data_IF_952005759111
#
_entry.id   IF_952005759111
#
_cell.length_a   1.000
_cell.length_b   1.000
_cell.length_c   1.000
_cell.angle_alpha   90.00
_cell.angle_beta   90.00
_cell.angle_gamma   90.00
#
_symmetry.space_group_name_H-M   'P 1'
#
loop_
_entity.id
_entity.type
_entity.pdbx_description
1 polymer ?
#
# COMPACT_ATOMS: atom_id res chain seq x y z
N UNK A 1 4.96 -0.38 35.14
CA UNK A 1 4.38 -0.16 34.31
C UNK A 1 4.18 -2.15 33.61
N UNK A 2 3.16 -2.68 32.72
CA UNK A 2 2.94 -3.77 32.92
C UNK A 2 4.00 -4.18 31.66
N UNK A 3 4.63 -5.70 31.67
CA UNK A 3 4.75 -5.92 30.83
C UNK A 3 4.28 -7.05 29.66
N UNK A 4 3.19 -7.44 30.05
CA UNK A 4 2.02 -8.03 29.23
C UNK A 4 1.54 -6.54 28.36
N UNK A 5 1.52 -7.27 27.05
CA UNK A 5 0.89 -6.33 26.49
C UNK A 5 -0.02 -5.99 26.00
N UNK A 6 -1.25 -7.17 26.78
CA UNK A 6 -2.67 -7.29 26.56
C UNK A 6 -3.19 -6.44 28.01
N UNK A 7 -2.52 -5.36 28.65
CA UNK A 7 -3.12 -4.85 29.38
C UNK A 7 -2.08 -3.08 29.30
N UNK A 8 -3.36 -2.14 29.80
CA UNK A 8 -3.04 -0.34 29.96
C UNK A 8 -2.65 -0.27 30.78
N UNK A 9 -1.27 0.41 31.00
CA UNK A 9 -0.62 0.92 30.21
C UNK A 9 0.48 -0.06 29.64
N UNK A 10 0.79 0.14 28.24
CA UNK A 10 1.59 -1.01 27.72
C UNK A 10 2.72 -0.49 26.99
N UNK A 11 3.97 -0.11 27.35
CA UNK A 11 5.99 0.54 26.79
C UNK A 11 6.03 -0.67 25.54
N UNK A 12 5.42 -0.24 24.30
CA UNK A 12 6.14 -1.03 22.77
C UNK A 12 7.17 -0.99 22.97
N UNK A 13 8.35 0.32 23.20
CA UNK A 13 9.76 0.51 23.28
C UNK A 13 10.08 1.58 24.45
N UNK A 14 11.12 0.51 25.24
CA UNK A 14 11.20 0.87 26.60
C UNK A 14 11.88 2.41 26.42
N UNK A 15 11.45 3.32 27.43
CA UNK A 15 11.50 5.09 27.41
C UNK A 15 11.25 5.33 26.05
N UNK A 16 10.19 5.40 25.48
CA UNK A 16 9.44 5.73 24.20
C UNK A 16 7.97 6.18 24.78
N UNK A 17 8.18 7.40 25.10
CA UNK A 17 6.17 8.08 25.63
C UNK A 17 5.55 7.95 23.88
N UNK A 18 5.80 8.25 23.20
CA UNK A 18 5.40 8.37 21.73
C UNK A 18 4.65 6.40 21.42
N UNK A 19 5.89 5.69 21.87
CA UNK A 19 4.89 4.16 22.20
C UNK A 19 4.51 3.35 23.11
N UNK A 20 3.84 4.48 23.70
CA UNK A 20 2.85 3.93 24.95
C UNK A 20 1.56 3.62 24.45
N UNK A 21 1.41 2.87 24.79
CA UNK A 21 -0.38 2.56 24.70
C UNK A 21 -1.18 2.50 26.06
N UNK A 22 -2.58 3.29 25.73
CA UNK A 22 -3.33 3.81 24.60
C UNK A 22 -2.71 4.41 24.03
N UNK A 23 -2.29 5.46 24.22
CA UNK A 23 -1.68 7.23 23.65
C UNK A 23 -1.10 6.81 22.32
N UNK A 24 -0.41 5.48 22.22
CA UNK A 24 0.32 5.52 20.57
C UNK A 24 -0.88 4.93 19.37
N UNK A 25 -1.83 4.72 19.87
CA UNK A 25 -3.02 4.28 19.33
C UNK A 25 -4.05 5.16 18.69
N UNK A 26 -3.97 6.35 19.46
CA UNK A 26 -4.83 8.03 19.39
C UNK A 26 -4.24 8.93 17.82
N UNK A 27 -4.59 10.08 18.26
CA UNK A 27 -3.84 10.74 17.32
C UNK A 27 -2.90 11.89 18.25
N UNK A 28 -1.59 12.00 17.32
CA UNK A 28 -0.39 12.79 17.57
C UNK A 28 -0.50 13.92 17.46
N UNK A 29 -1.15 15.37 18.53
CA UNK A 29 -0.75 16.30 18.22
C UNK A 29 -0.16 17.14 17.73
N UNK A 30 1.12 17.17 18.03
CA UNK A 30 2.46 17.64 17.76
C UNK A 30 3.04 17.10 16.26
N UNK A 31 2.33 15.70 15.67
CA UNK A 31 2.69 15.46 14.04
C UNK A 31 1.61 15.85 12.95
N UNK A 32 2.38 16.28 12.01
CA UNK A 32 1.60 17.12 11.07
C UNK A 32 0.67 16.09 10.25
N UNK A 33 1.45 14.88 10.03
CA UNK A 33 0.27 13.62 9.79
C UNK A 33 0.51 12.46 10.62
N UNK A 34 -0.63 11.09 10.11
CA UNK A 34 -1.07 10.50 11.24
C UNK A 34 -2.27 9.31 10.18
N UNK A 35 -1.65 8.67 10.30
CA UNK A 35 -2.11 7.75 9.31
C UNK A 35 -2.56 6.14 10.50
N UNK A 36 -4.15 5.89 9.83
CA UNK A 36 -4.91 4.62 10.85
C UNK A 36 -5.15 3.98 9.51
N UNK A 37 -4.01 2.49 9.57
CA UNK A 37 -4.69 1.62 7.83
C UNK A 37 -5.13 0.44 8.98
N UNK A 38 -6.08 -0.12 8.35
CA UNK A 38 -6.53 -1.76 8.88
C UNK A 38 -6.65 -2.46 7.13
N UNK A 39 -6.25 -3.76 7.08
CA UNK A 39 -6.54 -4.39 6.05
C UNK A 39 -6.61 -5.67 6.89
N UNK A 40 -7.52 -6.91 5.72
CA UNK A 40 -7.17 -8.15 6.21
C UNK A 40 -8.39 -9.08 5.18
N UNK A 41 -7.86 -10.17 5.24
CA UNK A 41 -9.21 -11.37 4.43
C UNK A 41 -9.92 -11.82 5.53
N UNK A 42 -11.47 -11.44 4.71
CA UNK A 42 -12.51 -12.04 5.71
C UNK A 42 -13.16 -13.00 4.81
N UNK A 43 -14.02 -14.01 5.31
CA UNK A 43 -14.46 -15.04 4.83
C UNK A 43 -15.67 -15.17 5.21
N UNK A 44 -16.64 -15.87 4.46
CA UNK A 44 -18.26 -16.07 4.84
C UNK A 44 -18.52 -17.24 5.58
N UNK A 45 -19.58 -17.01 7.00
CA UNK A 45 -19.92 -17.93 6.87
C UNK A 45 -20.82 -18.61 6.58
N UNK A 46 -20.31 -20.10 6.03
CA UNK A 46 -21.44 -20.94 5.16
C UNK A 46 -21.29 -20.70 3.46
N UNK A 47 -21.30 -19.63 3.39
CA UNK A 47 -21.01 -19.80 1.57
C UNK A 47 -19.65 -19.79 0.94
N UNK A 48 -19.38 -19.77 1.80
CA UNK A 48 -17.78 -20.55 1.31
C UNK A 48 -17.00 -19.54 0.30
N UNK A 49 -17.65 -18.10 0.41
CA UNK A 49 -16.98 -17.34 -0.31
C UNK A 49 -15.85 -16.71 0.52
N UNK A 50 -14.75 -15.64 -0.53
CA UNK A 50 -13.84 -15.15 0.50
C UNK A 50 -13.77 -13.51 -0.02
N UNK A 51 -13.38 -12.26 0.71
CA UNK A 51 -13.65 -11.33 0.60
C UNK A 51 -12.26 -10.49 0.91
N UNK A 52 -11.59 -9.79 0.55
CA UNK A 52 -10.66 -8.62 1.40
C UNK A 52 -10.81 -7.23 1.57
N UNK A 53 -10.84 -6.45 2.53
CA UNK A 53 -10.50 -5.05 2.59
C UNK A 53 -9.79 -4.62 3.23
N UNK A 54 -9.32 -3.12 3.00
CA UNK A 54 -8.25 -2.15 2.86
C UNK A 54 -9.47 -0.76 3.67
N UNK A 55 -8.95 -0.28 4.76
CA UNK A 55 -9.17 1.12 5.11
C UNK A 55 -7.78 2.21 5.36
N UNK A 56 -7.71 3.15 5.09
CA UNK A 56 -7.25 4.56 5.23
C UNK A 56 -7.43 5.77 5.97
N UNK A 57 -7.57 5.80 7.22
CA UNK A 57 -8.19 7.56 7.83
C UNK A 57 -6.30 7.78 7.67
N UNK A 58 -6.43 8.91 7.37
CA UNK A 58 -5.50 9.90 7.45
C UNK A 58 -5.45 11.68 7.70
N UNK A 59 -4.65 11.94 8.45
CA UNK A 59 -4.69 13.21 9.20
C UNK A 59 -3.69 14.19 8.45
N UNK A 60 -3.47 14.87 7.82
CA UNK A 60 -2.43 15.73 7.06
C UNK A 60 -2.94 17.08 6.91
N UNK A 61 -1.89 17.73 8.02
CA UNK A 61 -1.69 19.28 8.81
C UNK A 61 -0.71 19.60 8.41
N UNK A 62 -0.64 19.85 6.75
CA UNK A 62 0.98 20.62 6.46
C UNK A 62 0.84 22.13 6.41
N UNK A 63 2.11 22.19 7.36
CA UNK A 63 2.28 23.44 8.05
C UNK A 63 1.60 24.34 9.28
N UNK A 64 0.82 22.70 9.62
CA UNK A 64 -0.04 23.03 10.65
C UNK A 64 -1.72 23.68 10.72
N UNK A 65 -1.95 24.61 9.06
CA UNK A 65 -3.29 25.12 9.43
C UNK A 65 -3.80 24.70 7.91
N UNK A 66 -3.20 24.27 6.95
CA UNK A 66 -3.83 23.30 5.67
C UNK A 66 -4.76 22.41 6.28
N UNK A 67 -6.02 21.84 6.31
CA UNK A 67 -6.49 20.56 6.19
C UNK A 67 -5.86 19.82 4.93
N UNK A 68 -5.41 18.55 5.13
CA UNK A 68 -5.47 17.78 3.77
C UNK A 68 -5.92 16.11 3.99
N UNK A 69 -6.69 16.08 5.05
CA UNK A 69 -7.04 14.92 5.33
C UNK A 69 -7.93 13.67 4.77
N UNK A 70 -7.90 12.54 4.51
CA UNK A 70 -8.67 11.44 3.66
C UNK A 70 -9.02 10.60 4.50
N UNK A 71 -10.13 9.78 3.81
CA UNK A 71 -10.01 8.28 3.88
C UNK A 71 -10.57 7.35 2.71
N UNK A 72 -10.05 6.88 3.32
CA UNK A 72 -10.23 5.18 2.15
C UNK A 72 -10.87 4.37 2.69
N UNK A 73 -12.05 3.63 1.88
CA UNK A 73 -12.01 2.10 1.83
C UNK A 73 -12.39 1.27 0.41
N UNK A 74 -11.61 0.39 0.70
CA UNK A 74 -11.91 -0.66 -0.51
C UNK A 74 -12.28 -1.99 -0.44
N UNK A 75 -13.15 -2.75 -1.19
CA UNK A 75 -13.65 -3.75 -0.76
C UNK A 75 -13.52 -5.09 -2.04
N UNK A 76 -12.69 -5.75 -1.85
CA UNK A 76 -11.98 -7.04 -2.93
C UNK A 76 -13.14 -8.08 -2.89
N UNK A 77 -13.27 -8.76 -3.99
CA UNK A 77 -14.41 -10.30 -3.72
C UNK A 77 -13.06 -11.19 -4.33
N UNK A 78 -12.41 -12.22 -3.62
CA UNK A 78 -11.34 -12.62 -4.00
C UNK A 78 -11.74 -14.16 -5.02
N UNK A 79 -13.13 -14.26 -4.83
CA UNK A 79 -13.46 -14.88 -5.93
C UNK A 79 -13.79 -14.41 -7.57
N UNK A 80 -14.43 -13.62 -7.27
CA UNK A 80 -14.73 -12.78 -9.00
C UNK A 80 -13.55 -12.28 -9.27
N UNK A 81 -12.36 -11.63 -7.96
CA UNK A 81 -11.38 -10.31 -8.95
C UNK A 81 -11.95 -9.25 -8.83
N UNK A 82 -13.36 -8.43 -8.73
CA UNK A 82 -14.12 -7.28 -8.56
C UNK A 82 -13.49 -6.82 -7.17
N UNK A 83 -13.62 -5.41 -7.59
CA UNK A 83 -13.55 -4.85 -6.47
C UNK A 83 -13.85 -3.32 -6.41
N UNK A 84 -13.95 -2.79 -5.32
CA UNK A 84 -15.04 -1.16 -4.98
C UNK A 84 -13.69 -0.84 -3.98
N UNK A 85 -13.89 0.49 -4.45
CA UNK A 85 -13.09 1.59 -3.43
C UNK A 85 -13.67 3.19 -3.54
N UNK A 86 -13.33 3.66 -2.04
CA UNK A 86 -13.80 5.24 -2.03
C UNK A 86 -12.99 6.26 -1.16
N UNK A 87 -12.74 7.08 -2.20
CA UNK A 87 -11.92 7.72 -0.95
C UNK A 87 -12.57 9.50 -0.79
N UNK A 88 -12.86 10.01 0.05
CA UNK A 88 -13.24 11.15 0.50
C UNK A 88 -11.84 12.33 0.75
N UNK A 89 -11.88 12.79 1.01
CA UNK A 89 -11.20 14.40 1.32
C UNK A 89 -11.41 15.16 1.92
N UNK A 90 -10.99 15.39 2.87
CA UNK A 90 -11.35 17.26 3.50
C UNK A 90 -10.04 18.01 3.26
N UNK A 91 -10.14 18.86 1.99
CA UNK A 91 -9.19 19.70 1.84
C UNK A 91 -9.73 21.50 1.04
N UNK A 92 -8.84 22.22 0.75
CA UNK A 92 -8.99 23.34 0.37
C UNK A 92 -9.60 23.36 -0.92
N UNK A 93 -11.00 24.21 -1.70
CA UNK A 93 -11.14 25.23 -1.07
C UNK A 93 -12.23 24.86 0.13
N UNK A 94 -12.74 23.87 0.24
CA UNK A 94 -13.98 23.10 0.52
C UNK A 94 -13.92 23.55 2.01
N UNK A 95 -12.71 22.54 2.55
CA UNK A 95 -12.83 22.52 3.79
C UNK A 95 -12.09 24.07 4.85
N UNK A 96 -12.14 25.25 3.53
CA UNK A 96 -12.30 26.83 4.04
C UNK A 96 -13.17 27.70 3.98
N UNK A 97 -14.13 26.97 3.56
CA UNK A 97 -15.88 27.85 3.69
C UNK A 97 -16.22 28.29 5.18
N UNK A 98 -16.59 29.51 4.80
CA UNK A 98 -17.45 29.74 6.36
C UNK A 98 -18.30 28.65 6.85
N UNK A 99 -17.90 27.78 7.67
CA UNK A 99 -18.82 26.92 8.52
C UNK A 99 -18.63 25.83 8.38
N UNK A 100 -17.53 25.82 7.63
CA UNK A 100 -16.64 24.10 7.43
C UNK A 100 -16.55 24.05 8.64
N UNK A 101 -16.82 22.52 8.29
CA UNK A 101 -16.29 21.81 9.89
C UNK A 101 -15.48 20.45 9.33
N UNK A 102 -14.33 20.35 10.18
CA UNK A 102 -13.70 19.25 10.03
C UNK A 102 -14.18 17.77 9.66
N UNK A 103 -13.56 16.93 8.42
CA UNK A 103 -14.48 15.39 8.41
C UNK A 103 -14.30 14.50 9.61
N UNK A 104 -12.69 14.89 9.77
CA UNK A 104 -11.67 13.72 10.60
C UNK A 104 -12.05 14.51 12.29
N UNK A 105 -12.19 13.73 12.72
CA UNK A 105 -12.25 13.58 14.69
C UNK A 105 -11.55 12.75 14.69
N UNK A 106 -10.19 12.78 15.74
CA UNK A 106 -9.81 12.20 16.19
C UNK A 106 -9.41 11.97 17.86
N UNK A 107 -9.49 11.08 19.06
CA UNK A 107 -8.91 11.72 20.10
C UNK A 107 -7.36 11.47 20.31
N UNK A 108 -6.88 11.75 21.52
CA UNK A 108 -5.38 11.90 21.96
C UNK A 108 -5.95 10.43 22.90
N UNK A 109 -4.00 10.01 23.34
CA UNK A 109 -4.79 9.01 24.26
C UNK A 109 -5.41 7.26 24.07
N UNK A 110 -5.67 7.55 23.39
CA UNK A 110 -6.84 6.30 22.49
C UNK A 110 -7.36 6.52 21.54
N UNK A 111 -7.51 5.26 20.58
CA UNK A 111 -8.00 4.96 19.25
C UNK A 111 -9.81 5.40 19.51
N UNK A 112 -9.57 6.57 19.26
CA UNK A 112 -11.07 6.95 19.00
C UNK A 112 -11.76 8.13 17.29
N UNK A 113 -11.55 7.56 16.77
CA UNK A 113 -11.73 8.10 15.28
C UNK A 113 -13.29 8.29 14.42
N UNK A 114 -13.66 9.05 14.05
CA UNK A 114 -14.64 9.19 13.21
C UNK A 114 -14.08 9.96 11.83
N UNK A 115 -14.73 9.63 10.47
CA UNK A 115 -14.79 10.43 9.92
C UNK A 115 -15.98 10.57 8.93
N UNK A 116 -16.65 11.77 8.80
CA UNK A 116 -17.68 12.23 8.10
C UNK A 116 -17.97 12.39 6.75
N UNK A 117 -18.07 11.76 5.95
CA UNK A 117 -18.15 11.72 4.47
C UNK A 117 -19.37 11.85 3.89
N UNK A 118 -19.67 12.17 2.72
CA UNK A 118 -20.95 12.11 1.78
C UNK A 118 -21.62 10.52 1.55
N UNK A 119 -20.89 9.92 1.80
CA UNK A 119 -21.37 7.86 2.22
C UNK A 119 -22.05 8.06 3.50
N UNK A 120 -21.71 8.79 4.72
CA UNK A 120 -21.97 8.49 6.20
C UNK A 120 -20.64 8.65 6.71
N UNK A 121 -20.74 8.11 8.14
CA UNK A 121 -19.52 8.13 8.87
C UNK A 121 -19.24 7.18 9.23
N UNK A 122 -17.68 6.93 8.56
CA UNK A 122 -16.71 5.80 9.10
C UNK A 122 -16.05 5.72 10.38
N UNK A 123 -16.20 4.80 11.27
CA UNK A 123 -15.60 5.27 12.41
C UNK A 123 -14.92 3.74 13.08
N UNK A 124 -13.29 4.04 13.69
CA UNK A 124 -12.79 2.91 14.43
C UNK A 124 -12.45 3.48 15.88
N UNK A 125 -13.01 2.78 16.77
CA UNK A 125 -13.14 2.90 18.28
C UNK A 125 -12.61 1.67 18.79
N UNK A 126 -12.12 2.19 19.99
CA UNK A 126 -11.25 1.27 21.42
C UNK A 126 -12.53 1.01 22.41
N UNK A 127 -13.13 -0.42 22.50
CA UNK A 127 -13.92 -0.87 23.13
C UNK A 127 -14.03 -1.01 24.30
N UNK A 128 -14.90 -0.59 25.17
CA UNK A 128 -14.90 -0.37 26.48
C UNK A 128 -15.67 -1.49 27.57
N UNK A 129 -15.04 -2.02 28.68
CA UNK A 129 -16.27 -2.78 29.16
C UNK A 129 -17.22 -2.63 30.44
N UNK A 130 -17.64 -2.94 30.77
CA UNK A 130 -19.68 -2.41 31.92
C UNK A 130 -18.60 -1.77 32.89
N UNK A 131 -17.59 -1.29 32.65
CA UNK A 131 -17.10 -0.18 33.93
C UNK A 131 -16.69 1.20 33.36
N UNK A 132 -16.54 0.82 32.27
CA UNK A 132 -15.85 2.20 31.05
C UNK A 132 -14.83 2.47 30.89
N UNK A 133 -13.80 1.16 31.31
CA UNK A 133 -12.65 1.06 31.24
C UNK A 133 -12.09 0.33 29.90
N UNK A 134 -11.28 0.83 28.75
CA UNK A 134 -10.71 0.70 27.74
C UNK A 134 -10.39 -0.89 28.12
N UNK A 135 -10.74 -1.76 26.68
CA UNK A 135 -10.54 -2.97 26.48
C UNK A 135 -9.08 -2.56 25.52
N UNK A 136 -7.87 -3.57 26.13
CA UNK A 136 -6.82 -3.40 25.12
C UNK A 136 -7.00 -3.81 23.87
N UNK A 137 -6.41 -3.16 22.62
CA UNK A 137 -6.58 -3.19 21.53
C UNK A 137 -7.90 -3.93 21.12
N UNK A 138 -8.79 -3.89 21.69
CA UNK A 138 -10.14 -4.49 21.07
C UNK A 138 -11.57 -3.19 20.28
N UNK A 139 -11.24 -3.52 19.59
CA UNK A 139 -12.03 -1.96 18.73
C UNK A 139 -13.46 -2.43 17.97
N UNK A 140 -14.44 -1.29 17.40
CA UNK A 140 -15.64 -1.82 17.39
C UNK A 140 -15.24 -0.68 15.80
N UNK A 141 -15.10 -1.38 14.30
CA UNK A 141 -14.77 -0.84 13.23
C UNK A 141 -16.01 -0.88 12.06
N UNK A 142 -16.66 0.69 12.11
CA UNK A 142 -17.87 0.95 10.73
C UNK A 142 -16.83 1.96 9.76
N UNK A 143 -16.86 0.85 8.34
CA UNK A 143 -16.82 1.43 7.21
C UNK A 143 -17.70 1.73 6.32
N UNK A 144 -17.88 2.66 5.85
CA UNK A 144 -19.02 3.37 5.03
C UNK A 144 -18.11 3.76 3.07
N UNK A 145 -19.15 3.75 2.45
CA UNK A 145 -18.03 4.35 0.85
C UNK A 145 -19.54 3.69 -0.33
N UNK A 146 -19.05 4.57 -1.51
CA UNK A 146 -19.48 4.14 -2.84
C UNK A 146 -18.60 3.75 -3.38
N UNK A 147 -18.57 2.88 -4.10
CA UNK A 147 -17.63 2.29 -5.44
C UNK A 147 -18.19 2.85 -6.68
N UNK A 148 -16.98 2.65 -7.46
CA UNK A 148 -17.15 3.83 -8.80
C UNK A 148 -18.37 3.24 -9.50
N UNK A 149 -18.65 2.06 -9.26
CA UNK A 149 -20.13 2.07 -9.98
C UNK A 149 -21.33 2.39 -9.58
N UNK A 150 -21.16 3.44 -8.30
CA UNK A 150 -22.44 3.57 -7.12
C UNK A 150 -22.96 3.19 -6.34
N UNK A 151 -22.31 1.52 -6.08
CA UNK A 151 -23.06 0.47 -5.12
C UNK A 151 -22.43 1.52 -4.02
N UNK A 152 -23.25 1.10 -2.58
CA UNK A 152 -22.99 1.11 -1.73
C UNK A 152 -21.85 0.02 -1.22
N UNK A 153 -21.39 0.77 -0.24
CA UNK A 153 -20.28 -0.32 0.57
C UNK A 153 -20.28 -0.20 1.75
N UNK A 154 -20.64 -0.91 2.61
CA UNK A 154 -20.02 -0.95 4.01
C UNK A 154 -19.75 -2.06 4.45
N UNK A 155 -19.27 -1.72 5.86
CA UNK A 155 -17.90 -3.53 6.37
C UNK A 155 -18.32 -3.02 8.21
N UNK A 156 -18.92 -3.26 8.84
CA UNK A 156 -18.97 -3.33 10.56
C UNK A 156 -18.04 -4.26 10.61
N UNK A 157 -17.23 -4.11 11.68
CA UNK A 157 -16.60 -5.24 12.42
C UNK A 157 -15.98 -4.98 13.74
N UNK A 158 -15.98 -6.10 14.68
CA UNK A 158 -15.22 -6.06 15.79
C UNK A 158 -13.70 -7.00 15.48
N UNK A 159 -12.60 -6.00 15.88
CA UNK A 159 -11.57 -6.62 15.75
C UNK A 159 -10.45 -6.51 16.89
N UNK A 160 -9.88 -7.51 17.15
CA UNK A 160 -9.16 -7.90 18.14
C UNK A 160 -7.56 -8.27 17.41
N UNK A 161 -6.62 -7.95 17.67
CA UNK A 161 -5.27 -8.55 17.72
C UNK A 161 -4.79 -9.70 18.58
N UNK A 162 -4.32 -10.62 18.42
CA UNK A 162 -3.91 -11.73 18.93
C UNK A 162 -2.73 -11.74 19.04
N UNK A 163 -2.04 -10.93 18.62
CA UNK A 163 -0.55 -10.33 18.62
C UNK A 163 0.18 -9.30 19.58
N UNK A 164 1.30 -8.85 19.92
CA UNK A 164 1.79 -7.90 20.90
C UNK A 164 1.96 -6.74 19.54
N UNK A 165 1.93 -5.36 19.66
CA UNK A 165 2.67 -4.50 18.90
C UNK A 165 3.82 -4.73 18.01
N UNK A 166 4.56 -5.00 17.37
CA UNK A 166 5.50 -4.97 16.50
C UNK A 166 6.14 -3.26 16.22
N UNK A 167 7.08 -3.01 16.77
CA UNK A 167 7.69 -1.53 16.18
C UNK A 167 8.20 -1.93 14.79
N UNK A 168 8.17 -0.71 13.83
CA UNK A 168 9.02 -1.45 12.51
C UNK A 168 10.22 -1.26 12.77
N UNK A 169 10.99 -1.93 11.75
CA UNK A 169 12.68 -2.37 11.96
C UNK A 169 13.03 -3.11 13.26
N UNK A 170 11.77 -3.93 13.99
CA UNK A 170 12.25 -4.26 14.92
C UNK A 170 13.52 -3.39 16.39
N UNK A 171 14.29 -4.10 16.82
CA UNK A 171 14.97 -4.09 17.86
C UNK A 171 16.12 -2.72 16.99
N UNK A 172 16.29 -2.92 15.74
CA UNK A 172 17.27 -1.96 15.34
C UNK A 172 16.81 -0.65 14.74
N UNK A 173 15.18 -0.17 14.54
CA UNK A 173 14.75 1.09 14.47
C UNK A 173 14.09 1.42 15.70
N UNK A 174 13.76 0.40 16.47
CA UNK A 174 12.58 0.71 17.82
C UNK A 174 11.17 1.39 16.71
N UNK A 175 10.80 0.92 16.08
CA UNK A 175 9.98 1.88 15.26
C UNK A 175 9.94 3.13 14.85
N UNK A 176 11.00 3.88 15.12
CA UNK A 176 11.88 4.99 14.53
C UNK A 176 12.30 4.83 12.98
N UNK A 177 11.79 5.36 11.79
CA UNK A 177 12.36 5.35 10.87
C UNK A 177 12.25 6.38 9.88
N UNK A 178 13.12 6.19 9.18
CA UNK A 178 13.24 7.32 7.60
C UNK A 178 12.44 6.91 6.79
N UNK A 179 10.90 8.08 6.55
CA UNK A 179 10.24 7.64 5.72
C UNK A 179 9.94 9.07 5.17
N UNK A 180 9.70 8.39 4.13
CA UNK A 180 9.90 9.72 2.56
C UNK A 180 10.81 11.02 2.76
N UNK A 181 11.79 10.78 3.28
CA UNK A 181 12.85 11.43 3.13
C UNK A 181 12.72 11.80 4.44
N UNK A 182 12.06 11.81 5.33
CA UNK A 182 11.78 12.45 6.57
C UNK A 182 12.39 11.94 7.76
N UNK A 183 13.39 12.12 8.64
CA UNK A 183 13.84 11.03 9.88
C UNK A 183 12.46 11.35 10.75
N UNK A 184 12.71 10.71 11.82
CA UNK A 184 11.84 10.54 13.40
C UNK A 184 10.29 10.45 12.78
N UNK A 185 10.07 9.61 11.50
CA UNK A 185 9.03 8.88 11.57
C UNK A 185 8.46 7.65 12.51
N UNK A 186 7.32 7.57 13.63
CA UNK A 186 7.27 6.34 14.18
C UNK A 186 6.34 5.61 13.75
N UNK A 187 6.79 4.43 13.95
CA UNK A 187 5.32 3.32 12.82
C UNK A 187 5.65 2.16 14.21
N UNK A 188 4.53 1.35 14.15
CA UNK A 188 4.31 0.18 14.59
C UNK A 188 2.90 -0.87 14.06
N UNK A 189 3.18 -2.07 13.77
CA UNK A 189 2.11 -3.15 13.29
C UNK A 189 1.84 -3.87 14.51
N UNK A 190 0.29 -4.31 14.37
CA UNK A 190 -0.32 -5.33 14.60
C UNK A 190 -1.06 -6.48 13.71
N UNK A 191 -0.47 -7.47 14.06
CA UNK A 191 -0.59 -8.65 12.92
C UNK A 191 -1.28 -9.76 13.89
N UNK A 192 -2.10 -10.96 13.06
CA UNK A 192 -2.82 -11.68 13.64
C UNK A 192 -3.98 -11.25 14.10
N UNK A 193 -5.39 -11.11 13.65
CA UNK A 193 -6.73 -10.68 13.96
C UNK A 193 -7.66 -11.87 14.56
N UNK A 194 -8.83 -11.41 15.12
CA UNK A 194 -9.84 -11.61 14.93
C UNK A 194 -10.80 -10.70 14.64
N UNK A 195 -11.16 -10.77 13.35
CA UNK A 195 -12.08 -10.12 12.75
C UNK A 195 -13.83 -10.73 12.79
N UNK A 196 -14.76 -10.18 13.36
CA UNK A 196 -15.90 -10.68 13.18
C UNK A 196 -17.06 -10.02 12.84
N UNK A 197 -17.97 -9.73 11.63
CA UNK A 197 -18.69 -8.71 11.96
C UNK A 197 -19.39 -9.05 10.34
N UNK A 198 -20.11 -8.26 9.72
CA UNK A 198 -21.35 -7.96 8.11
C UNK A 198 -20.64 -6.95 7.32
N UNK A 199 -20.50 -7.73 6.14
CA UNK A 199 -20.22 -7.07 4.98
C UNK A 199 -21.49 -6.48 3.93
N UNK A 200 -21.61 -5.19 3.38
CA UNK A 200 -22.23 -4.85 2.24
C UNK A 200 -21.95 -4.26 1.30
N UNK A 201 -22.18 -4.97 -0.09
CA UNK A 201 -21.47 -4.35 -1.03
C UNK A 201 -22.46 -4.11 -2.15
N UNK A 202 -23.35 -3.21 -2.20
CA UNK A 202 -24.13 -3.60 -3.14
C UNK A 202 -25.65 -4.14 -2.51
N UNK A 203 -26.22 -5.08 -3.44
CA UNK A 203 -27.23 -6.08 -2.69
C UNK A 203 -26.49 -7.52 -1.80
N UNK A 204 -25.28 -7.47 -2.22
CA UNK A 204 -24.84 -8.34 -1.56
C UNK A 204 -24.58 -7.96 0.09
N UNK A 205 -24.88 -8.84 0.90
CA UNK A 205 -25.25 -8.90 2.35
C UNK A 205 -24.52 -9.91 3.36
N UNK A 206 -23.32 -10.16 3.73
CA UNK A 206 -22.44 -11.42 4.33
C UNK A 206 -22.14 -11.20 5.69
N UNK A 207 -22.58 -12.29 6.41
CA UNK A 207 -21.81 -12.42 7.88
C UNK A 207 -20.40 -13.06 7.65
N UNK A 208 -19.23 -12.56 8.45
CA UNK A 208 -17.93 -12.49 8.05
C UNK A 208 -17.27 -12.81 8.99
N UNK A 209 -16.26 -13.75 8.93
CA UNK A 209 -14.96 -13.34 9.86
C UNK A 209 -13.35 -13.55 9.14
N UNK A 210 -12.51 -13.13 10.26
CA UNK A 210 -11.36 -13.23 9.13
C UNK A 210 -10.34 -13.44 10.34
N UNK A 211 -9.04 -13.88 10.11
CA UNK A 211 -7.85 -13.94 10.90
C UNK A 211 -6.56 -13.49 10.47
N UNK A 212 -6.71 -13.49 8.93
CA UNK A 212 -4.91 -12.54 8.43
C UNK A 212 -5.46 -11.34 8.05
N UNK A 213 -4.70 -10.53 9.13
CA UNK A 213 -5.21 -8.83 9.10
C UNK A 213 -4.03 -8.34 9.70
N UNK A 214 -3.96 -6.85 9.24
CA UNK A 214 -2.89 -6.30 9.71
C UNK A 214 -3.47 -4.40 10.01
N UNK A 215 -2.98 -4.01 11.00
CA UNK A 215 -3.28 -2.78 11.48
C UNK A 215 -1.56 -1.92 11.83
N UNK A 216 -1.56 -1.18 10.91
CA UNK A 216 -0.08 -0.08 10.48
C UNK A 216 -0.59 1.17 11.14
N UNK A 217 0.42 2.00 12.14
CA UNK A 217 -0.02 2.77 12.73
C UNK A 217 1.27 3.70 12.31
N UNK A 218 1.27 5.18 11.61
CA UNK A 218 2.58 5.76 11.14
C UNK A 218 2.40 7.23 11.68
N UNK A 219 2.74 8.08 12.19
CA UNK A 219 2.91 9.36 12.04
C UNK A 219 4.70 10.42 12.07
N UNK A 220 4.46 10.99 11.49
CA UNK A 220 5.57 12.16 10.74
C UNK A 220 5.69 13.45 11.40
N UNK A 221 7.08 13.99 11.48
CA UNK A 221 7.31 15.27 12.03
C UNK A 221 6.01 16.30 10.96
N UNK A 222 6.46 16.17 9.58
CA UNK A 222 5.75 16.94 8.45
C UNK A 222 4.56 15.78 7.66
N UNK A 223 4.03 16.84 6.96
CA UNK A 223 3.15 15.69 5.86
C UNK A 223 3.86 14.83 5.39
N UNK A 224 2.62 13.76 4.89
CA UNK A 224 3.72 12.12 4.31
C UNK A 224 3.68 12.59 2.76
N UNK A 225 3.10 13.45 2.47
CA UNK A 225 3.69 13.53 1.02
C UNK A 225 5.34 14.33 0.59
N UNK A 226 5.87 14.61 1.26
CA UNK A 226 7.46 15.83 2.24
C UNK A 226 7.03 17.09 1.70
N UNK A 227 8.14 17.74 1.15
CA UNK A 227 8.46 19.43 0.53
C UNK A 227 8.27 18.96 -0.71
N UNK A 228 8.03 19.32 -1.57
CA UNK A 228 7.84 19.54 -2.93
C UNK A 228 7.07 18.68 -3.70
N UNK A 229 7.87 17.81 -4.91
CA UNK A 229 6.80 17.38 -5.65
C UNK A 229 6.27 16.40 -4.80
N UNK A 230 4.70 15.84 -4.59
CA UNK A 230 4.18 14.41 -4.33
C UNK A 230 5.43 13.42 -4.98
N UNK A 231 5.22 13.63 -6.29
CA UNK A 231 5.82 12.06 -7.37
C UNK A 231 7.59 12.31 -6.97
N UNK A 232 7.94 13.03 -6.38
CA UNK A 232 9.37 13.19 -5.99
C UNK A 232 9.39 12.00 -5.40
N UNK A 233 8.90 11.37 -4.46
CA UNK A 233 9.09 10.36 -3.54
C UNK A 233 7.96 9.01 -4.25
N UNK A 234 8.24 7.94 -4.08
CA UNK A 234 7.33 7.17 -3.95
C UNK A 234 7.95 5.43 -3.56
N UNK A 235 6.98 4.60 -3.00
CA UNK A 235 7.12 3.51 -1.70
C UNK A 235 6.34 2.09 -2.64
N UNK A 236 6.61 0.91 -1.84
CA UNK A 236 6.48 -0.26 -1.97
C UNK A 236 5.99 -0.87 -0.85
N UNK A 237 5.00 -1.44 -0.02
CA UNK A 237 4.99 -1.61 0.91
C UNK A 237 3.77 -3.03 0.92
N UNK A 238 4.16 -3.79 1.76
CA UNK A 238 3.81 -5.21 2.09
C UNK A 238 3.27 -5.67 2.88
N UNK A 239 2.17 -6.02 3.64
CA UNK A 239 1.84 -6.86 4.75
C UNK A 239 1.59 -8.29 4.28
N UNK A 240 2.43 -9.42 4.54
CA UNK A 240 2.30 -10.66 4.45
C UNK A 240 2.01 -11.47 6.00
N UNK A 241 1.26 -12.01 5.74
CA UNK A 241 0.39 -13.46 6.68
C UNK A 241 0.54 -14.56 6.33
N UNK A 242 1.88 -15.39 6.96
CA UNK A 242 2.07 -16.58 6.54
C UNK A 242 1.33 -17.72 6.96
N UNK A 243 1.18 -18.56 6.72
CA UNK A 243 0.27 -19.89 6.88
C UNK A 243 1.04 -20.64 8.30
N UNK A 244 2.47 -20.80 8.16
CA UNK A 244 2.85 -20.90 9.56
C UNK A 244 2.55 -20.21 10.11
N UNK A 245 1.63 -18.68 10.57
CA UNK A 245 1.76 -18.14 11.44
C UNK A 245 2.83 -16.86 11.50
N UNK A 246 4.20 -16.72 10.83
CA UNK A 246 4.73 -15.51 10.46
C UNK A 246 4.39 -14.44 9.69
N UNK A 247 4.39 -13.31 10.54
CA UNK A 247 3.65 -12.13 9.45
C UNK A 247 4.91 -11.47 9.66
N UNK A 248 4.78 -10.33 8.38
CA UNK A 248 5.80 -9.62 7.60
C UNK A 248 5.15 -8.28 7.17
N UNK A 249 5.86 -7.21 7.31
CA UNK A 249 5.66 -5.61 6.40
C UNK A 249 7.48 -5.89 5.84
N UNK A 250 7.12 -5.28 4.74
CA UNK A 250 8.33 -5.25 3.73
C UNK A 250 8.20 -4.00 3.44
N UNK A 251 8.99 -2.92 3.53
CA UNK A 251 9.04 -1.55 2.99
C UNK A 251 10.38 -1.20 1.82
N UNK A 252 9.91 -0.52 0.84
CA UNK A 252 10.91 -0.19 0.02
C UNK A 252 10.75 1.28 -0.50
N UNK A 253 11.37 2.19 -0.33
CA UNK A 253 11.43 3.39 -0.60
C UNK A 253 12.55 4.07 -2.00
N UNK A 254 11.47 5.27 -2.48
CA UNK A 254 12.20 5.57 -3.46
C UNK A 254 12.68 6.92 -4.45
N UNK A 255 13.74 7.27 -4.57
CA UNK A 255 13.88 8.72 -4.94
C UNK A 255 14.01 8.89 -5.96
N UNK A 256 12.59 9.18 -6.96
CA UNK A 256 12.37 9.98 -8.01
C UNK A 256 12.81 10.18 -8.78
N UNK A 257 13.21 11.69 -8.09
CA UNK A 257 14.15 12.22 -9.02
C UNK A 257 15.35 12.28 -9.45
N UNK A 258 16.32 10.98 -8.86
CA UNK A 258 17.66 10.46 -8.36
C UNK A 258 17.65 8.69 -9.27
N UNK A 259 16.74 8.91 -10.40
CA UNK A 259 16.99 7.29 -10.99
C UNK A 259 15.91 6.59 -10.54
N UNK A 260 14.81 6.65 -9.38
CA UNK A 260 14.45 5.65 -8.82
C UNK A 260 15.10 5.36 -7.94
N UNK A 261 16.02 5.92 -7.06
CA UNK A 261 17.40 4.72 -6.11
C UNK A 261 16.68 4.84 -4.91
N UNK A 262 16.36 3.54 -4.76
CA UNK A 262 16.42 2.73 -2.95
C UNK A 262 16.90 3.62 -2.20
N UNK A 263 15.87 3.90 -0.90
CA UNK A 263 16.44 4.95 -0.21
C UNK A 263 16.04 4.30 0.98
N UNK A 264 16.81 4.56 2.44
CA UNK A 264 16.54 3.78 3.59
C UNK A 264 15.48 4.38 4.32
N UNK A 265 14.57 4.04 4.82
CA UNK A 265 14.61 2.81 5.52
C UNK A 265 13.68 1.85 4.22
N UNK A 266 14.46 0.81 4.09
CA UNK A 266 14.06 -0.68 3.24
C UNK A 266 14.39 -1.78 3.86
N UNK A 267 13.29 -2.41 4.05
CA UNK A 267 13.95 -3.39 4.72
C UNK A 267 12.44 -4.35 5.18
N UNK A 268 12.53 -5.34 5.55
CA UNK A 268 11.76 -6.75 6.27
C UNK A 268 11.54 -6.32 8.06
N UNK A 269 10.66 -6.12 8.44
CA UNK A 269 10.02 -6.70 9.96
C UNK A 269 9.22 -7.84 9.98
N UNK A 270 9.68 -8.66 10.37
CA UNK A 270 9.23 -10.15 10.70
C UNK A 270 8.62 -9.84 12.26
N UNK A 271 7.14 -10.74 12.45
CA UNK A 271 6.71 -10.74 13.84
C UNK A 271 6.34 -12.41 13.65
N UNK A 272 6.71 -13.10 15.00
CA UNK A 272 6.56 -14.81 15.36
C UNK A 272 5.33 -15.04 15.96
N UNK A 273 4.44 -16.33 15.81
CA UNK A 273 3.70 -16.39 16.24
C UNK A 273 4.29 -17.14 18.14
N UNK A 274 5.34 -17.50 18.21
CA UNK A 274 5.93 -17.80 19.27
C UNK A 274 6.13 -16.52 19.95
N UNK A 275 5.61 -16.39 21.46
CA UNK A 275 5.50 -15.19 22.31
C UNK A 275 7.21 -14.83 22.46
N UNK A 276 7.74 -16.03 22.69
CA UNK A 276 9.17 -16.14 23.42
C UNK A 276 10.03 -15.91 21.98
N UNK A 277 9.53 -16.07 21.10
CA UNK A 277 10.79 -15.27 19.82
C UNK A 277 10.23 -13.83 19.35
N UNK A 278 11.48 -13.06 19.66
CA UNK A 278 11.17 -11.80 19.11
C UNK A 278 11.45 -11.41 18.22
N UNK A 279 10.65 -10.47 17.44
CA UNK A 279 10.72 -9.53 16.67
C UNK A 279 12.01 -9.30 15.71
N UNK A 280 12.18 -9.65 14.52
CA UNK A 280 13.20 -9.71 13.27
C UNK A 280 13.42 -8.49 12.44
N UNK A 281 14.37 -7.52 12.35
CA UNK A 281 14.94 -6.89 11.04
C UNK A 281 15.73 -7.50 10.07
N UNK A 282 15.78 -7.10 8.75
CA UNK A 282 16.54 -7.62 7.84
C UNK A 282 16.77 -6.78 6.63
N UNK A 283 17.62 -6.06 5.77
CA UNK A 283 17.94 -4.69 5.00
C UNK A 283 18.42 -5.21 3.81
N UNK A 284 18.72 -6.50 4.04
CA UNK A 284 19.27 -7.47 2.30
C UNK A 284 17.92 -7.75 1.28
N UNK A 285 16.62 -7.09 1.56
CA UNK A 285 15.62 -7.35 0.80
C UNK A 285 16.16 -7.28 -0.87
N UNK A 286 15.65 -7.83 -1.68
CA UNK A 286 15.63 -7.25 -3.27
C UNK A 286 14.39 -8.17 -3.63
N UNK A 287 13.79 -7.14 -4.54
CA UNK A 287 12.68 -7.38 -5.24
C UNK A 287 12.61 -7.38 -7.02
N UNK A 288 12.63 -8.42 -7.35
CA UNK A 288 12.78 -8.46 -8.34
C UNK A 288 11.06 -8.09 -9.41
N UNK A 289 11.10 -7.03 -10.22
CA UNK A 289 9.55 -7.54 -10.90
C UNK A 289 9.73 -8.01 -12.19
N UNK A 290 8.35 -9.21 -12.08
CA UNK A 290 7.99 -9.94 -13.19
C UNK A 290 7.11 -9.85 -13.86
N UNK A 291 6.30 -8.44 -13.73
CA UNK A 291 5.13 -7.97 -14.59
C UNK A 291 4.72 -6.56 -14.16
N UNK A 292 4.01 -5.76 -15.18
CA UNK A 292 3.63 -4.60 -15.12
C UNK A 292 2.02 -4.55 -15.07
N UNK A 293 1.27 -3.64 -14.60
CA UNK A 293 0.22 -3.11 -14.54
C UNK A 293 -0.34 -1.95 -15.06
N UNK A 294 -1.08 -1.72 -16.00
CA UNK A 294 -1.28 -0.47 -16.45
C UNK A 294 -2.25 0.17 -15.43
N UNK A 295 -1.88 1.81 -15.26
CA UNK A 295 -3.13 2.34 -14.34
C UNK A 295 -4.88 2.08 -15.14
N UNK A 296 -6.19 2.08 -14.05
CA UNK A 296 -7.19 2.04 -14.91
C UNK A 296 -7.92 3.18 -15.02
N UNK A 297 -8.27 3.30 -15.52
CA UNK A 297 -8.27 5.22 -15.52
C UNK A 297 -9.83 5.32 -15.51
N UNK A 298 -10.94 4.36 -14.87
CA UNK A 298 -11.91 3.85 -13.91
C UNK A 298 -11.36 5.01 -12.69
N UNK A 299 -10.38 5.10 -12.15
CA UNK A 299 -10.03 5.85 -11.15
C UNK A 299 -9.01 7.11 -11.38
N UNK A 300 -9.44 7.98 -10.93
CA UNK A 300 -8.14 9.16 -10.97
C UNK A 300 -7.56 9.56 -9.85
N UNK A 301 -6.33 9.59 -9.92
CA UNK A 301 -5.94 10.53 -8.42
C UNK A 301 -5.86 11.91 -8.48
N UNK A 302 -6.18 12.37 -7.41
CA UNK A 302 -6.07 14.10 -7.21
C UNK A 302 -5.79 15.00 -7.77
N UNK A 303 -3.98 14.77 -7.66
CA UNK A 303 -3.65 15.26 -8.59
C UNK A 303 -3.53 14.37 -10.16
N UNK A 304 -3.45 15.58 -11.36
CA UNK A 304 -3.40 14.86 -12.86
C UNK A 304 -2.04 14.20 -12.93
N UNK A 305 -1.93 13.15 -13.51
CA UNK A 305 -1.18 12.41 -13.92
C UNK A 305 -0.63 12.62 -14.83
N UNK A 306 0.88 13.04 -15.02
CA UNK A 306 2.08 13.24 -15.98
C UNK A 306 1.89 13.00 -16.99
N UNK A 307 1.28 11.73 -17.31
CA UNK A 307 1.03 11.21 -18.57
C UNK A 307 -0.06 9.99 -18.68
N UNK A 308 -1.43 9.92 -19.61
CA UNK A 308 -1.80 9.02 -19.21
C UNK A 308 -1.48 7.85 -19.15
N UNK A 309 -0.20 7.27 -19.92
CA UNK A 309 0.10 6.32 -20.27
C UNK A 309 1.23 6.19 -18.75
N UNK A 310 0.78 5.06 -17.85
CA UNK A 310 1.60 4.73 -16.87
C UNK A 310 1.66 3.35 -16.58
N UNK A 311 2.69 2.55 -16.19
CA UNK A 311 2.78 1.43 -15.29
C UNK A 311 3.01 1.27 -13.69
N UNK A 312 2.53 0.37 -13.35
CA UNK A 312 3.10 0.07 -11.91
C UNK A 312 3.80 -1.54 -11.85
N UNK A 313 4.16 -1.74 -10.90
CA UNK A 313 5.17 -3.10 -10.58
C UNK A 313 3.39 -4.10 -10.33
N UNK A 314 3.70 -5.13 -10.93
CA UNK A 314 2.22 -6.31 -10.43
C UNK A 314 2.73 -7.33 -10.21
N UNK A 315 3.28 -8.52 -10.77
CA UNK A 315 3.89 -9.92 -10.42
C UNK A 315 5.46 -9.63 -9.90
N UNK A 316 5.98 -10.42 -8.87
CA UNK A 316 7.50 -10.28 -8.61
C UNK A 316 7.83 -11.26 -7.59
N UNK A 317 9.02 -11.28 -7.76
CA UNK A 317 9.85 -12.16 -6.83
C UNK A 317 10.40 -11.37 -5.57
N UNK A 318 10.33 -11.55 -4.51
CA UNK A 318 11.39 -11.03 -3.24
C UNK A 318 12.29 -12.36 -2.31
N UNK A 319 13.16 -11.87 -2.73
CA UNK A 319 14.38 -12.67 -1.82
C UNK A 319 15.06 -11.79 -0.65
N UNK A 320 15.68 -12.30 0.39
CA UNK A 320 15.99 -11.94 1.77
C UNK A 320 16.94 -13.45 2.35
N UNK A 321 18.37 -12.91 2.34
CA UNK A 321 18.90 -14.30 2.78
C UNK A 321 19.20 -14.08 4.24
N UNK A 322 19.17 -12.97 4.99
CA UNK A 322 19.10 -12.92 6.04
C UNK A 322 18.27 -13.70 6.85
N UNK A 323 16.72 -13.64 6.57
CA UNK A 323 15.62 -14.63 6.38
C UNK A 323 15.02 -15.45 5.77
N UNK A 324 16.05 -16.06 5.14
CA UNK A 324 16.18 -17.51 4.27
C UNK A 324 14.53 -17.22 3.25
N UNK A 325 14.28 -16.20 2.95
CA UNK A 325 13.19 -15.90 2.20
C UNK A 325 13.56 -16.02 0.68
N UNK A 326 12.39 -16.55 -0.24
CA UNK A 326 12.53 -16.55 -1.71
C UNK A 326 10.92 -16.80 -1.66
N UNK A 327 9.79 -15.81 -2.11
CA UNK A 327 8.64 -16.02 -2.71
C UNK A 327 8.32 -15.27 -3.47
N UNK A 328 7.48 -15.85 -4.78
CA UNK A 328 6.21 -14.97 -5.84
C UNK A 328 5.07 -14.58 -5.07
N UNK A 329 4.99 -13.49 -5.27
CA UNK A 329 3.68 -13.08 -5.35
C UNK A 329 2.99 -12.42 -6.50
N UNK A 330 1.63 -12.77 -6.14
CA UNK A 330 0.32 -12.80 -7.26
C UNK A 330 -0.74 -12.11 -7.06
N UNK A 331 -1.30 -10.86 -7.96
CA UNK A 331 -2.10 -10.35 -7.25
C UNK A 331 -3.66 -11.06 -7.48
N UNK A 332 -4.72 -11.22 -6.54
CA UNK A 332 -5.89 -11.29 -6.26
C UNK A 332 -6.93 -10.60 -7.48
N UNK A 333 -6.24 -9.68 -7.33
CA UNK A 333 -7.29 -8.37 -7.66
C UNK A 333 -6.37 -7.62 -8.96
N UNK A 334 -7.26 -7.78 -10.16
CA UNK A 334 -5.99 -6.65 -10.96
C UNK A 334 -6.33 -5.28 -11.24
N UNK A 335 -5.16 -4.53 -11.11
CA UNK A 335 -5.14 -3.30 -11.09
C UNK A 335 -5.66 -2.29 -9.55
N UNK A 336 -6.16 -2.79 -8.68
CA UNK A 336 -6.47 -1.84 -7.71
C UNK A 336 -6.21 -0.76 -7.71
N UNK A 337 -6.31 0.31 -8.08
CA UNK A 337 -6.35 1.82 -7.72
C UNK A 337 -6.93 2.11 -6.81
N UNK A 338 -6.25 3.34 -6.13
CA UNK A 338 -6.92 4.06 -5.12
C UNK A 338 -7.17 5.67 -5.45
N UNK A 339 -8.20 6.27 -5.33
CA UNK A 339 -8.08 7.88 -5.07
C UNK A 339 -7.71 8.69 -4.61
N UNK A 340 -6.11 8.25 -4.20
CA UNK A 340 -5.09 8.95 -3.25
C UNK A 340 -4.61 9.86 -4.03
N UNK A 341 -3.78 10.92 -3.56
CA UNK A 341 -3.02 12.42 -4.25
C UNK A 341 -2.23 12.24 -5.32
N UNK A 342 -1.53 11.06 -5.78
CA UNK A 342 -1.11 10.71 -6.62
C UNK A 342 -1.24 9.02 -7.13
N UNK A 343 -0.50 8.55 -8.00
CA UNK A 343 -0.85 7.15 -8.51
C UNK A 343 -0.47 5.64 -7.38
N UNK A 344 -1.59 5.48 -6.80
CA UNK A 344 -1.40 4.61 -5.60
C UNK A 344 -2.66 3.24 -5.92
N UNK A 345 -1.47 2.02 -5.96
CA UNK A 345 -2.65 0.97 -6.00
C UNK A 345 -2.52 -0.15 -4.92
N UNK A 346 -3.64 -0.43 -4.33
CA UNK A 346 -3.57 -1.29 -3.08
C UNK A 346 -4.02 -2.40 -2.73
N UNK A 347 -3.54 -3.73 -2.63
CA UNK A 347 -4.93 -4.84 -3.16
C UNK A 347 -3.72 -6.09 -2.68
N UNK A 348 -4.95 -7.09 -2.40
CA UNK A 348 -4.83 -8.56 -2.27
C UNK A 348 -4.10 -9.51 -2.99
N UNK A 349 -2.59 -10.17 -2.29
CA UNK A 349 -1.77 -10.56 -2.93
C UNK A 349 -2.38 -12.26 -2.31
N UNK A 350 -1.44 -13.37 -2.66
CA UNK A 350 -1.35 -14.31 -2.87
C UNK A 350 0.33 -14.28 -3.06
N UNK A 351 1.54 -14.88 -1.82
CA UNK A 351 2.14 -15.39 -1.80
C UNK A 351 2.16 -16.72 -1.90
N UNK A 352 3.86 -17.15 -2.58
CA UNK A 352 3.49 -18.78 -2.42
C UNK A 352 5.35 -19.12 -2.86
N UNK A 353 6.44 -19.78 -1.98
CA UNK A 353 7.66 -20.02 -2.16
C UNK A 353 8.47 -21.02 -0.88
N UNK A 354 9.04 -20.31 0.00
CA UNK A 354 9.81 -20.34 1.06
C UNK A 354 10.80 -19.49 1.92
N UNK A 355 10.08 -19.98 3.48
CA UNK A 355 10.99 -19.27 4.59
C UNK A 355 12.02 -20.04 5.32
N UNK A 356 12.85 -19.68 5.33
CA UNK A 356 13.52 -20.54 6.43
C UNK A 356 14.19 -22.25 6.24
N UNK A 357 14.20 -22.82 4.59
CA UNK A 357 14.26 -23.63 3.11
C UNK A 357 12.73 -24.21 4.01
N UNK A 358 11.89 -23.67 4.20
CA UNK A 358 10.10 -24.25 4.56
C UNK A 358 8.81 -23.94 3.42
N UNK A 359 8.51 -24.67 2.72
CA UNK A 359 7.27 -24.37 1.92
C UNK A 359 6.13 -23.41 2.64
N UNK A 360 5.86 -22.49 2.10
CA UNK A 360 5.11 -21.32 2.65
C UNK A 360 4.46 -20.74 2.06
N UNK A 361 2.75 -20.79 2.15
CA UNK A 361 1.93 -19.67 1.55
C UNK A 361 1.42 -18.63 1.68
N UNK A 362 1.04 -17.00 1.79
CA UNK A 362 0.47 -16.06 2.36
C UNK A 362 -0.43 -15.42 1.93
N UNK A 363 -1.52 -14.54 2.38
CA UNK A 363 -2.41 -13.92 1.92
C UNK A 363 -1.63 -12.42 2.62
N UNK A 364 -1.65 -11.59 1.78
CA UNK A 364 -0.80 -10.06 1.62
C UNK A 364 -1.64 -9.25 1.22
N UNK A 365 -1.54 -7.77 1.62
CA UNK A 365 -1.42 -6.79 0.83
C UNK A 365 -0.66 -6.07 0.10
N UNK A 366 -0.73 -5.46 -0.71
CA UNK A 366 0.32 -5.12 -1.79
C UNK A 366 0.38 -3.83 -2.12
N UNK A 367 1.26 -2.51 -1.35
CA UNK A 367 0.84 -1.27 -1.43
C UNK A 367 2.26 -0.52 -2.54
N UNK A 368 1.84 0.58 -3.62
CA UNK A 368 2.35 0.65 -4.17
C UNK A 368 2.52 2.10 -4.70
N UNK A 369 3.18 3.17 -4.82
CA UNK A 369 3.23 4.06 -5.71
C UNK A 369 4.20 4.65 -6.96
N UNK A 370 5.09 3.86 -7.36
CA UNK A 370 6.37 3.66 -8.13
C UNK A 370 5.46 3.67 -9.29
N UNK A 371 4.69 4.55 -9.69
CA UNK A 371 4.40 4.99 -11.59
C UNK A 371 5.79 4.86 -12.36
N UNK A 372 5.51 4.07 -13.59
CA UNK A 372 6.51 3.97 -14.63
C UNK A 372 6.03 4.95 -15.60
N UNK A 373 6.83 6.07 -16.22
CA UNK A 373 6.26 6.75 -17.37
C UNK A 373 7.74 7.64 -18.24
N UNK A 374 8.71 7.10 -17.64
CA UNK A 374 9.80 7.44 -18.52
C UNK A 374 10.30 6.73 -19.11
N UNK A 375 10.90 7.17 -20.64
CA UNK A 375 11.65 6.27 -21.50
C UNK A 375 12.36 5.22 -20.74
N UNK A 376 13.20 5.28 -19.54
CA UNK A 376 14.27 4.45 -18.71
C UNK A 376 13.11 3.68 -18.38
N UNK A 377 12.06 3.91 -17.22
CA UNK A 377 11.64 3.12 -16.92
C UNK A 377 10.78 2.44 -17.71
N UNK A 378 9.69 2.57 -18.86
CA UNK A 378 9.24 1.81 -19.72
C UNK A 378 10.24 0.80 -20.58
N UNK A 379 11.15 1.05 -20.80
CA UNK A 379 12.34 -0.19 -21.15
C UNK A 379 11.77 -0.94 -20.61
N UNK A 380 11.86 -1.05 -19.19
CA UNK A 380 12.02 -2.39 -17.89
C UNK A 380 10.99 -2.91 -18.28
N UNK A 381 9.49 -2.14 -18.30
CA UNK A 381 7.96 -2.61 -18.38
C UNK A 381 8.38 -3.36 -19.88
N UNK A 382 8.85 -3.03 -20.79
CA UNK A 382 8.82 -3.43 -21.99
C UNK A 382 9.32 -4.92 -22.14
N UNK A 383 10.60 -4.50 -21.31
CA UNK A 383 11.96 -6.00 -21.07
C UNK A 383 10.68 -6.96 -20.63
N UNK A 384 10.11 -6.52 -19.72
CA UNK A 384 9.35 -7.51 -18.49
C UNK A 384 7.83 -8.33 -18.91
N UNK A 385 7.58 -7.00 -19.83
CA UNK A 385 6.07 -7.90 -20.77
C UNK A 385 6.59 -8.92 -22.08
N UNK A 386 7.78 -8.35 -22.79
CA UNK A 386 8.04 -9.15 -23.73
C UNK A 386 8.79 -11.00 -23.14
N UNK A 387 9.00 -10.44 -21.93
CA UNK A 387 9.62 -12.00 -21.43
C UNK A 387 9.18 -13.09 -20.71
N UNK A 388 7.00 -12.46 -20.90
CA UNK A 388 6.12 -13.03 -20.74
C UNK A 388 4.73 -13.62 -21.78
N UNK A 389 5.36 -13.05 -22.55
CA UNK A 389 4.57 -12.94 -23.65
C UNK A 389 4.47 -14.22 -24.25
N UNK A 390 3.36 -14.69 -24.59
CA UNK A 390 2.19 -15.81 -25.17
C UNK A 390 1.77 -16.03 -26.35
N UNK A 391 1.84 -16.05 -27.46
CA UNK A 391 3.29 -16.69 -27.47
C UNK A 391 4.83 -15.82 -27.42
N UNK A 392 5.96 -16.68 -27.30
CA UNK A 392 7.23 -15.82 -27.08
C UNK A 392 7.06 -14.78 -28.21
N UNK A 393 7.99 -13.69 -28.21
CA UNK A 393 8.08 -13.03 -29.34
C UNK A 393 9.67 -12.55 -29.37
N UNK A 394 10.46 -13.77 -30.03
CA UNK A 394 11.67 -13.45 -30.05
C UNK A 394 13.02 -12.63 -30.81
N UNK A 395 12.00 -12.05 -31.94
CA UNK A 395 11.94 -10.35 -32.41
C UNK A 395 12.03 -9.76 -32.06
N UNK A 396 11.03 -9.32 -30.89
CA UNK A 396 10.84 -8.04 -30.13
C UNK A 396 11.69 -8.19 -28.77
N UNK A 397 12.00 -9.29 -28.08
CA UNK A 397 13.12 -9.59 -27.34
C UNK A 397 14.40 -9.08 -27.36
N UNK A 398 14.95 -9.34 -28.84
CA UNK A 398 16.28 -9.49 -29.32
C UNK A 398 16.37 -7.73 -30.07
N UNK A 399 15.03 -7.03 -30.34
CA UNK A 399 14.70 -5.21 -30.34
C UNK A 399 14.96 -4.71 -29.14
N UNK A 400 14.43 -4.93 -28.02
CA UNK A 400 14.67 -4.64 -25.92
C UNK A 400 16.45 -4.72 -25.92
N UNK A 401 17.12 -6.18 -26.09
CA UNK A 401 18.04 -5.99 -26.16
C UNK A 401 18.81 -5.23 -26.59
N UNK A 402 18.58 -4.84 -27.86
CA UNK A 402 20.06 -3.86 -29.02
C UNK A 402 19.14 -2.36 -28.51
N UNK A 403 17.80 -2.18 -28.18
CA UNK A 403 17.69 -0.49 -27.62
C UNK A 403 17.91 -0.41 -26.40
N UNK A 404 17.60 -0.99 -25.17
CA UNK A 404 17.94 -0.52 -23.83
C UNK A 404 18.81 -0.02 -23.50
N UNK A 405 20.57 -0.38 -24.31
CA UNK A 405 21.73 0.81 -23.83
C UNK A 405 21.62 1.80 -24.56
N UNK A 406 20.87 2.08 -25.33
CA UNK A 406 20.67 3.84 -26.12
C UNK A 406 19.58 4.34 -25.00
N UNK A 407 18.50 3.65 -24.58
CA UNK A 407 17.51 4.36 -23.94
C UNK A 407 18.52 4.48 -22.55
N UNK A 408 19.19 3.47 -21.86
CA UNK A 408 19.64 4.27 -21.06
C UNK A 408 21.19 5.13 -20.72
N UNK A 409 21.32 5.37 -22.10
CA UNK A 409 22.74 6.37 -22.28
C UNK A 409 22.09 7.80 -22.59
N UNK A 410 20.62 7.79 -22.78
CA UNK A 410 20.14 9.09 -22.84
C UNK A 410 20.49 9.47 -24.66
N UNK A 411 20.39 7.87 -25.20
CA UNK A 411 20.50 8.37 -26.70
C UNK A 411 19.33 8.34 -27.87
N UNK A 412 18.00 9.10 -27.25
CA UNK A 412 16.74 9.19 -27.66
C UNK A 412 16.66 9.04 -29.33
N UNK A 413 17.21 9.36 -29.73
CA UNK A 413 16.95 9.29 -31.48
C UNK A 413 17.53 7.95 -32.00
N UNK A 414 18.45 7.76 -31.84
CA UNK A 414 18.59 6.23 -32.45
C UNK A 414 17.80 5.34 -31.81
N UNK A 415 17.12 5.58 -30.76
CA UNK A 415 16.66 4.52 -29.85
C UNK A 415 15.20 4.58 -30.59
N UNK A 416 14.42 5.97 -30.72
CA UNK A 416 13.50 5.84 -31.50
C UNK A 416 13.49 5.86 -32.90
N UNK A 417 14.40 5.92 -33.82
CA UNK A 417 14.46 4.80 -35.19
C UNK A 417 14.26 3.47 -34.75
N UNK A 418 15.05 2.85 -34.42
CA UNK A 418 15.13 1.38 -33.89
C UNK A 418 13.61 0.71 -33.69
N UNK A 419 12.78 1.11 -32.79
CA UNK A 419 11.81 1.11 -32.04
C UNK A 419 10.20 1.30 -32.89
N UNK A 420 10.32 2.37 -34.16
CA UNK A 420 9.45 2.79 -35.03
C UNK A 420 9.82 1.82 -36.24
N UNK A 421 11.30 0.96 -36.49
CA UNK A 421 11.25 0.67 -37.80
C UNK A 421 10.88 -0.57 -36.74
N UNK A 422 10.96 -1.46 -35.87
CA UNK A 422 11.02 -2.85 -35.18
C UNK A 422 8.93 -2.65 -34.90
N UNK A 423 8.44 -1.53 -34.60
CA UNK A 423 6.85 -1.38 -34.47
C UNK A 423 6.06 -1.72 -35.46
N UNK A 424 6.88 -1.30 -37.01
CA UNK A 424 6.42 -1.52 -38.31
C UNK A 424 6.39 -2.80 -38.71
N UNK A 425 7.08 -3.59 -38.36
CA UNK A 425 7.75 -5.00 -38.58
C UNK A 425 7.35 -6.09 -37.81
N UNK A 426 6.19 -5.76 -36.59
CA UNK A 426 5.60 -6.53 -35.47
C UNK A 426 4.54 -6.79 -36.58
N UNK A 427 4.46 -8.48 -36.47
CA UNK A 427 3.00 -9.31 -36.57
C UNK A 427 1.82 -8.90 -36.12
N UNK A 428 0.67 -9.05 -36.66
CA UNK A 428 -0.46 -8.11 -36.80
C UNK A 428 -1.18 -9.38 -35.23
N UNK A 429 -0.58 -10.17 -35.30
CA UNK A 429 -0.78 -11.49 -33.69
C UNK A 429 -0.05 -11.23 -33.23
N UNK A 430 0.69 -10.24 -32.68
CA UNK A 430 1.85 -9.47 -31.75
C UNK A 430 0.67 -9.55 -30.43
N UNK A 431 1.33 -10.08 -29.32
CA UNK A 431 0.71 -9.58 -28.47
C UNK A 431 0.85 -8.43 -27.66
N UNK A 432 -0.85 -8.14 -27.62
CA UNK A 432 -1.26 -6.54 -27.34
C UNK A 432 -0.80 -5.72 -26.59
N UNK A 433 -0.29 -6.48 -24.94
CA UNK A 433 0.70 -5.39 -23.86
C UNK A 433 1.91 -5.41 -24.48
N UNK A 434 2.52 -6.14 -24.76
CA UNK A 434 3.79 -5.81 -25.94
C UNK A 434 3.48 -4.85 -26.68
N UNK A 435 2.42 -4.47 -27.45
CA UNK A 435 2.22 -3.35 -28.48
C UNK A 435 1.99 -1.71 -28.11
N UNK A 436 1.34 -2.37 -26.93
CA UNK A 436 1.01 -0.96 -26.11
C UNK A 436 1.88 -0.62 -25.46
N UNK A 437 2.68 -1.02 -24.61
CA UNK A 437 4.31 -0.60 -24.18
C UNK A 437 5.10 0.17 -24.89
N UNK A 438 5.14 -0.71 -25.86
CA UNK A 438 6.34 -0.06 -27.40
C UNK A 438 5.84 0.89 -27.94
N UNK A 439 4.30 1.32 -27.94
CA UNK A 439 3.84 2.55 -28.34
C UNK A 439 4.19 3.37 -27.15
N UNK A 440 3.72 3.43 -26.35
CA UNK A 440 4.39 3.99 -24.54
C UNK A 440 5.71 4.46 -24.57
N UNK A 441 6.26 3.54 -25.18
CA UNK A 441 8.30 3.88 -24.95
C UNK A 441 7.93 4.98 -26.16
N UNK A 442 7.80 4.58 -27.22
CA UNK A 442 7.79 5.17 -28.55
C UNK A 442 7.47 6.77 -28.30
N UNK A 443 6.15 6.90 -27.57
CA UNK A 443 5.43 8.36 -26.89
C UNK A 443 6.20 8.86 -26.18
N UNK A 444 6.77 8.42 -25.33
CA UNK A 444 7.79 8.87 -24.16
C UNK A 444 8.88 9.55 -24.74
N UNK A 445 9.65 8.56 -25.91
CA UNK A 445 10.48 8.99 -26.35
C UNK A 445 10.61 10.34 -27.53
N UNK A 446 9.47 10.27 -27.81
CA UNK A 446 8.96 11.55 -29.00
C UNK A 446 8.53 12.65 -28.21
N UNK A 447 7.91 12.62 -27.07
CA UNK A 447 8.07 13.77 -26.23
C UNK A 447 9.13 14.70 -25.18
N UNK A 448 9.25 15.80 -25.72
CA UNK A 448 10.14 16.60 -25.29
C UNK A 448 9.80 16.30 -23.63
N UNK A 449 10.17 15.48 -22.49
CA UNK A 449 10.01 15.76 -20.96
C UNK A 449 10.60 16.91 -20.61
N UNK A 450 9.38 17.96 -20.36
CA UNK A 450 9.97 19.16 -19.50
C UNK A 450 10.74 18.86 -18.42
N UNK A 451 11.99 19.43 -18.32
CA UNK A 451 12.88 19.27 -17.60
C UNK A 451 12.61 20.22 -16.02
N UNK A 452 11.84 20.95 -16.19
CA UNK A 452 11.13 21.61 -14.97
C UNK A 452 10.26 20.81 -14.20
N UNK A 453 9.47 20.09 -14.80
CA UNK A 453 8.69 18.88 -13.79
C UNK A 453 8.85 17.87 -13.03
N UNK A 454 10.71 17.74 -12.83
CA UNK A 454 11.09 16.85 -12.23
C UNK A 454 11.35 17.48 -10.83
#
# INVERSE_FOLDING_TARGET
>A
MSSDWRSYPFQLVAGDNALEFPAAEGAHADQESDTWFLAGQLDTTGSGRSFAFLTIFNKNRPGGSVVADFYTLALFDLDTGEYGTYTDYDMPPASMAPDAQPKLSAATGHLDLEYRSGAGTASWITCRDADGDLLPYTYQVNLVGTDQAGRLMRLDLAVTPTRAPTPVGASAYNGTIVCFGQADTRSYFHAGMTMTGTLYWGEVSQQVTGTAGHIDRQWFPRYAGGGGDPRGRSHEWRTIHFDNGVDMSIWRQFDRTNGNAVQPFTGVTASYPDPDRRPQCAEDVDVTILSYVRWPESVRPLLPPITPVRYLPDRHRITCATMQLDLIGEPLVAAPAHGLPIEYMEGPYHYRGTLQDKPVTAFAFYERSLALYRDWELIDVLAATVAIARPPTPELAALVERVTPLVLSGQRGPALEMLQAGSAALPDDCDHDSRDVLHALIGSLTRETPTAKL
#
